data_IF_567876993288
#
_entry.id   IF_567876993288
#
_cell.length_a   1.000
_cell.length_b   1.000
_cell.length_c   1.000
_cell.angle_alpha   90.00
_cell.angle_beta   90.00
_cell.angle_gamma   90.00
#
_symmetry.space_group_name_H-M   'P 1'
#
loop_
_entity.id
_entity.type
_entity.pdbx_description
1 polymer ?
#
# COMPACT_ATOMS: atom_id res chain seq x y z
N UNK A 1 54.34 -11.90 28.35
CA UNK A 1 53.11 -12.14 28.05
C UNK A 1 52.93 -10.75 26.88
N UNK A 2 52.17 -11.61 25.80
CA UNK A 2 52.10 -10.57 24.50
C UNK A 2 53.30 -10.67 23.20
N UNK A 3 52.88 -12.35 22.83
CA UNK A 3 54.30 -12.61 22.07
C UNK A 3 53.50 -13.09 20.88
N UNK A 4 52.20 -13.56 20.94
CA UNK A 4 51.44 -14.18 20.18
C UNK A 4 50.67 -13.61 18.61
N UNK A 5 50.75 -12.47 18.72
CA UNK A 5 50.31 -11.39 17.96
C UNK A 5 50.65 -11.59 16.38
N UNK A 6 52.10 -12.17 16.44
CA UNK A 6 52.76 -11.92 14.79
C UNK A 6 53.19 -13.06 13.94
N UNK A 7 52.08 -14.14 14.34
CA UNK A 7 51.75 -15.35 13.83
C UNK A 7 51.47 -15.58 12.31
N UNK A 8 51.11 -15.40 10.44
CA UNK A 8 50.36 -15.78 9.99
C UNK A 8 49.55 -17.09 9.92
N UNK A 9 50.67 -18.17 10.72
CA UNK A 9 50.09 -20.00 10.82
C UNK A 9 49.01 -19.60 11.71
N UNK A 10 49.24 -18.60 12.66
CA UNK A 10 47.52 -18.77 13.94
C UNK A 10 46.35 -18.34 13.38
N UNK A 11 46.69 -17.45 11.51
CA UNK A 11 45.47 -16.77 11.73
C UNK A 11 45.12 -17.98 10.41
N UNK A 12 45.43 -18.52 9.80
CA UNK A 12 45.20 -19.78 8.90
C UNK A 12 44.35 -20.72 9.93
N UNK A 13 44.44 -20.78 10.91
CA UNK A 13 44.14 -22.56 11.73
C UNK A 13 43.12 -22.06 12.58
N UNK A 14 42.74 -20.56 12.85
CA UNK A 14 41.48 -19.90 13.45
C UNK A 14 40.40 -19.77 12.28
N UNK A 15 40.74 -19.70 10.97
CA UNK A 15 40.13 -19.33 9.65
C UNK A 15 39.67 -20.49 9.27
N UNK A 16 40.81 -21.84 9.13
CA UNK A 16 40.53 -23.02 9.00
C UNK A 16 39.02 -23.77 10.16
N UNK A 17 39.34 -23.65 11.61
CA UNK A 17 38.69 -23.84 12.30
C UNK A 17 36.99 -23.51 12.47
N UNK A 18 36.88 -21.65 11.97
CA UNK A 18 35.93 -21.26 11.69
C UNK A 18 34.61 -22.06 10.30
N UNK A 19 35.55 -22.65 9.29
CA UNK A 19 35.15 -22.88 8.20
C UNK A 19 34.63 -24.07 8.67
N UNK A 20 35.21 -25.50 8.75
CA UNK A 20 34.83 -26.33 9.61
C UNK A 20 33.95 -26.58 10.59
N UNK A 21 33.97 -25.63 11.64
CA UNK A 21 32.66 -25.59 12.67
C UNK A 21 31.50 -24.82 11.67
N UNK A 22 31.37 -24.23 10.46
CA UNK A 22 30.25 -23.96 9.63
C UNK A 22 29.59 -24.88 8.86
N UNK A 23 30.96 -25.68 8.39
CA UNK A 23 30.28 -27.01 7.48
C UNK A 23 29.55 -28.46 8.01
N UNK A 24 29.97 -28.55 9.90
CA UNK A 24 29.64 -29.64 10.29
C UNK A 24 27.71 -29.24 10.84
N UNK A 25 27.12 -28.30 10.36
CA UNK A 25 25.63 -27.70 10.96
C UNK A 25 25.05 -27.70 9.94
N UNK A 26 25.65 -28.50 8.38
CA UNK A 26 24.10 -28.51 7.57
C UNK A 26 23.74 -29.78 7.03
N UNK A 27 23.65 -30.70 8.07
CA UNK A 27 23.27 -31.99 7.09
C UNK A 27 22.53 -32.76 8.16
N UNK A 28 21.48 -31.99 9.40
CA UNK A 28 20.80 -33.00 9.91
C UNK A 28 19.05 -32.71 9.32
N UNK A 29 18.76 -33.14 8.48
CA UNK A 29 17.38 -32.44 7.80
C UNK A 29 16.36 -33.54 6.72
N UNK A 30 17.28 -34.39 6.02
CA UNK A 30 16.54 -35.02 4.58
C UNK A 30 15.98 -35.99 5.04
N UNK A 31 16.10 -36.95 6.05
CA UNK A 31 15.45 -38.22 5.92
C UNK A 31 14.25 -38.54 6.79
N UNK A 32 13.31 -37.47 6.85
CA UNK A 32 11.92 -37.64 7.50
C UNK A 32 11.06 -37.31 6.54
N UNK A 33 11.25 -37.33 5.46
CA UNK A 33 9.99 -36.84 4.50
C UNK A 33 9.38 -38.75 4.16
N UNK A 34 8.39 -39.32 4.87
CA UNK A 34 8.08 -40.79 4.73
C UNK A 34 7.07 -41.19 5.11
N UNK A 35 6.62 -40.41 6.14
CA UNK A 35 4.72 -41.01 7.13
C UNK A 35 4.87 -40.00 8.19
N UNK A 36 4.54 -38.59 8.10
CA UNK A 36 3.63 -37.66 9.07
C UNK A 36 2.23 -36.80 8.46
N UNK A 37 1.59 -36.68 9.17
CA UNK A 37 0.73 -35.69 8.80
C UNK A 37 1.19 -34.65 9.00
N UNK A 38 0.32 -33.66 7.71
CA UNK A 38 1.64 -31.98 7.79
C UNK A 38 1.72 -31.08 9.35
N UNK A 39 2.30 -30.93 9.30
CA UNK A 39 2.42 -29.52 10.59
C UNK A 39 2.54 -28.57 9.61
N UNK A 40 1.81 -27.72 10.08
CA UNK A 40 2.09 -26.15 10.06
C UNK A 40 3.86 -25.93 9.82
N UNK A 41 4.08 -25.16 8.57
CA UNK A 41 5.33 -24.65 8.26
C UNK A 41 5.57 -23.77 8.74
N UNK A 42 7.11 -23.47 9.59
CA UNK A 42 7.62 -22.03 9.61
C UNK A 42 7.83 -21.18 8.26
N UNK A 43 7.40 -19.96 8.50
CA UNK A 43 7.32 -19.30 7.57
C UNK A 43 8.64 -18.92 7.14
N UNK A 44 9.50 -18.81 5.47
CA UNK A 44 10.23 -18.71 5.19
C UNK A 44 10.28 -17.28 5.28
N UNK A 45 11.68 -16.80 6.45
CA UNK A 45 12.45 -15.72 6.30
C UNK A 45 13.00 -15.07 5.02
N UNK A 46 12.21 -13.83 4.51
CA UNK A 46 13.08 -13.30 3.15
C UNK A 46 11.41 -13.29 2.17
N UNK A 47 10.28 -13.57 2.57
CA UNK A 47 9.27 -12.99 1.97
C UNK A 47 9.04 -11.72 2.23
N UNK A 48 9.26 -10.65 1.45
CA UNK A 48 8.79 -9.17 1.33
C UNK A 48 7.18 -9.75 1.14
N UNK A 49 6.17 -9.19 1.59
CA UNK A 49 4.82 -9.32 1.74
C UNK A 49 4.56 -8.95 1.06
N UNK A 50 4.00 -9.05 -0.30
CA UNK A 50 3.40 -8.20 -1.25
C UNK A 50 2.05 -7.00 -1.13
N UNK A 51 2.23 -6.19 -1.82
CA UNK A 51 1.61 -4.57 -1.02
C UNK A 51 0.43 -5.01 -1.71
N UNK A 52 -0.50 -4.87 -0.02
CA UNK A 52 -2.22 -5.13 -0.23
C UNK A 52 -2.46 -4.66 -0.92
N UNK A 53 -3.67 -5.11 -1.52
CA UNK A 53 -4.67 -4.73 -2.89
C UNK A 53 -4.86 -3.51 -2.47
N UNK A 54 -5.43 -2.47 -3.03
CA UNK A 54 -5.69 -1.26 -3.18
C UNK A 54 -7.41 -0.91 -2.68
N UNK A 55 -7.82 -0.30 -2.05
CA UNK A 55 -9.10 -0.44 -1.38
C UNK A 55 -10.63 -0.61 -2.99
N UNK A 56 -11.21 -1.61 -2.94
CA UNK A 56 -12.55 -1.27 -3.64
C UNK A 56 -13.40 -0.49 -4.24
N UNK A 57 -13.62 -0.04 -5.25
CA UNK A 57 -14.34 0.83 -6.19
C UNK A 57 -15.72 0.55 -5.01
N UNK A 58 -16.01 -0.23 -4.64
CA UNK A 58 -17.54 -0.50 -4.11
C UNK A 58 -17.62 0.18 -2.94
N UNK A 59 -16.36 1.07 -2.06
CA UNK A 59 -16.16 1.48 -1.09
C UNK A 59 -16.83 2.59 -1.11
N UNK A 60 -16.57 3.51 -2.33
CA UNK A 60 -16.79 4.87 -2.40
C UNK A 60 -18.83 4.89 -2.59
N UNK A 61 -19.37 3.66 -3.14
CA UNK A 61 -20.83 3.27 -3.27
C UNK A 61 -21.01 3.90 -4.82
N UNK A 62 -22.02 4.00 -4.94
CA UNK A 62 -23.16 4.96 -5.78
C UNK A 62 -22.52 6.26 -6.36
N UNK A 63 -22.17 6.45 -7.58
CA UNK A 63 -22.21 7.55 -8.08
C UNK A 63 -23.26 9.01 -7.86
N UNK A 64 -23.08 10.04 -7.54
CA UNK A 64 -24.08 10.93 -7.41
C UNK A 64 -24.81 11.17 -8.64
N UNK A 65 -25.71 11.61 -8.96
CA UNK A 65 -26.72 12.56 -9.74
C UNK A 65 -26.50 11.97 -11.03
N UNK A 66 -26.27 12.36 -11.68
CA UNK A 66 -25.66 12.19 -13.49
C UNK A 66 -24.45 11.78 -13.74
N UNK A 67 -23.57 11.32 -12.70
CA UNK A 67 -22.20 11.03 -12.78
C UNK A 67 -22.52 10.07 -12.95
N UNK A 68 -20.93 9.18 -13.34
CA UNK A 68 -21.13 7.59 -13.21
C UNK A 68 -19.34 8.11 -12.70
N UNK A 69 -19.44 6.62 -12.21
CA UNK A 69 -17.63 5.74 -11.89
C UNK A 69 -17.32 4.96 -12.66
N UNK A 70 -16.09 5.13 -13.01
CA UNK A 70 -15.54 3.93 -14.36
C UNK A 70 -14.53 3.46 -13.32
N UNK A 71 -14.39 2.30 -13.16
CA UNK A 71 -12.85 1.76 -12.61
C UNK A 71 -11.66 1.64 -13.64
N UNK A 72 -10.59 2.67 -12.76
CA UNK A 72 -9.58 2.47 -14.45
C UNK A 72 -8.77 1.54 -13.87
N UNK A 73 -8.43 0.85 -12.72
CA UNK A 73 -7.36 -0.55 -12.12
C UNK A 73 -6.73 0.45 -11.01
N UNK A 74 -6.24 -0.85 -10.37
CA UNK A 74 -5.34 -1.03 -9.64
C UNK A 74 -3.64 -0.09 -9.86
N UNK A 75 -2.86 0.85 -9.19
CA UNK A 75 -1.37 0.88 -9.06
C UNK A 75 -0.84 0.73 -7.95
N UNK A 76 0.47 -0.06 -8.41
CA UNK A 76 0.88 -0.31 -6.95
C UNK A 76 2.62 0.49 -7.17
N UNK A 77 2.80 1.19 -6.25
CA UNK A 77 4.50 1.75 -6.39
C UNK A 77 4.46 2.30 -5.30
N UNK A 78 6.00 1.86 -4.78
CA UNK A 78 6.62 2.08 -3.60
C UNK A 78 6.36 1.40 -2.07
N UNK A 79 5.58 0.06 -2.60
CA UNK A 79 4.45 -0.79 -1.28
C UNK A 79 3.57 -0.55 -1.25
N UNK A 80 2.98 0.27 -1.94
CA UNK A 80 1.37 0.31 -1.27
C UNK A 80 0.70 0.26 -2.68
N UNK A 81 -0.66 0.26 -2.23
CA UNK A 81 -1.41 0.46 -4.11
C UNK A 81 -2.63 1.16 -3.53
N UNK A 82 -2.88 1.77 -4.53
CA UNK A 82 -3.98 2.98 -4.77
C UNK A 82 -4.72 2.42 -5.98
N UNK A 83 -5.81 2.93 -6.33
CA UNK A 83 -6.94 2.39 -7.09
C UNK A 83 -7.46 4.06 -8.21
N UNK A 84 -7.15 3.64 -9.65
CA UNK A 84 -7.70 4.90 -9.88
C UNK A 84 -9.19 4.92 -10.69
N UNK A 85 -10.10 5.62 -10.14
CA UNK A 85 -11.52 5.79 -10.82
C UNK A 85 -12.07 7.07 -11.62
N UNK A 86 -12.32 6.87 -12.55
CA UNK A 86 -12.53 7.94 -13.47
C UNK A 86 -14.08 8.42 -13.31
N UNK A 87 -14.68 9.95 -13.34
CA UNK A 87 -15.37 10.78 -13.15
C UNK A 87 -15.89 10.86 -14.36
N UNK A 88 -17.43 10.37 -14.92
CA UNK A 88 -17.39 10.60 -15.89
C UNK A 88 -19.08 11.79 -15.96
N UNK A 89 -18.98 12.79 -16.27
CA UNK A 89 -20.20 14.07 -15.88
C UNK A 89 -20.22 14.74 -17.33
N UNK A 90 -21.30 14.68 -17.91
CA UNK A 90 -21.60 15.49 -19.19
C UNK A 90 -21.66 16.82 -19.45
N UNK A 91 -22.83 17.60 -17.79
CA UNK A 91 -22.90 18.85 -18.16
C UNK A 91 -22.28 19.32 -16.85
N UNK A 92 -20.86 19.09 -16.36
CA UNK A 92 -20.23 19.36 -15.05
C UNK A 92 -18.74 20.14 -15.64
N UNK A 93 -17.87 20.60 -15.21
CA UNK A 93 -16.35 21.06 -15.38
C UNK A 93 -16.07 19.59 -14.54
N UNK A 94 -14.42 19.62 -14.47
CA UNK A 94 -13.62 18.85 -13.72
C UNK A 94 -14.05 19.33 -11.92
N UNK A 95 -13.75 20.53 -11.63
CA UNK A 95 -14.64 21.13 -10.59
C UNK A 95 -15.42 20.80 -10.06
N UNK A 96 -16.43 20.82 -10.32
CA UNK A 96 -17.76 21.14 -10.10
C UNK A 96 -18.06 19.45 -10.13
N UNK A 97 -17.42 18.39 -10.88
CA UNK A 97 -17.58 17.04 -10.83
C UNK A 97 -16.80 16.28 -9.44
N UNK A 98 -15.75 16.91 -9.14
CA UNK A 98 -14.93 16.26 -8.14
C UNK A 98 -16.15 17.26 -6.60
N UNK A 99 -16.33 18.28 -6.61
CA UNK A 99 -16.98 18.41 -5.74
C UNK A 99 -18.26 18.29 -5.53
N UNK A 100 -19.44 17.82 -6.76
CA UNK A 100 -20.55 17.04 -6.32
C UNK A 100 -20.43 15.42 -5.33
N UNK A 101 -19.44 14.74 -6.46
CA UNK A 101 -18.54 14.07 -5.28
C UNK A 101 -18.33 13.66 -3.89
N UNK A 102 -18.10 14.87 -4.15
CA UNK A 102 -16.91 15.12 -2.68
C UNK A 102 -18.67 15.17 -1.74
N UNK A 103 -19.28 16.37 -1.60
CA UNK A 103 -20.11 16.47 -0.90
C UNK A 103 -21.36 15.49 -0.62
N UNK A 104 -21.51 14.58 -1.93
CA UNK A 104 -22.03 13.59 -1.83
C UNK A 104 -21.78 12.28 -0.44
N UNK A 105 -20.36 12.18 -0.97
CA UNK A 105 -19.50 11.60 0.23
C UNK A 105 -19.18 11.88 1.58
N UNK A 106 -19.56 13.10 2.06
CA UNK A 106 -20.01 13.72 3.38
C UNK A 106 -20.95 13.47 3.53
N UNK A 107 -22.48 13.64 2.45
CA UNK A 107 -23.53 13.48 2.96
C UNK A 107 -24.16 11.78 3.56
N UNK A 108 -23.21 11.20 3.30
CA UNK A 108 -22.81 9.58 3.34
C UNK A 108 -22.08 9.43 4.74
N UNK A 109 -21.21 10.36 5.40
CA UNK A 109 -20.46 10.70 6.30
C UNK A 109 -19.37 9.97 6.39
N UNK A 110 -18.82 10.66 5.33
CA UNK A 110 -17.33 10.76 5.39
C UNK A 110 -16.93 11.55 5.97
N UNK A 111 -15.89 11.56 6.43
CA UNK A 111 -14.78 13.03 7.00
C UNK A 111 -14.20 13.76 6.18
N UNK A 112 -13.62 15.03 6.30
CA UNK A 112 -12.98 15.57 5.34
C UNK A 112 -11.74 15.57 6.44
N UNK A 113 -10.12 15.68 5.58
CA UNK A 113 -9.41 16.09 6.30
C UNK A 113 -8.67 16.99 5.40
N UNK A 114 -8.20 18.16 6.48
CA UNK A 114 -7.64 19.33 6.18
C UNK A 114 -6.28 19.43 6.10
N UNK A 115 -5.70 20.56 5.08
CA UNK A 115 -4.26 20.27 5.04
C UNK A 115 -3.72 21.23 6.29
N UNK A 116 -2.38 20.71 6.67
CA UNK A 116 -1.68 21.37 8.51
C UNK A 116 -1.70 23.09 8.89
N UNK A 117 -2.71 23.23 9.87
CA UNK A 117 -2.49 24.73 10.25
C UNK A 117 -3.96 25.42 9.35
N UNK A 118 -4.72 24.51 8.41
CA UNK A 118 -6.04 24.84 8.05
C UNK A 118 -7.24 24.15 9.27
N UNK A 119 -8.06 25.38 10.25
CA UNK A 119 -9.24 24.22 11.02
C UNK A 119 -10.95 25.00 10.14
N UNK A 120 -10.74 25.92 9.16
CA UNK A 120 -11.92 25.72 8.53
C UNK A 120 -12.15 24.98 6.90
N UNK A 121 -13.23 24.46 6.44
CA UNK A 121 -12.92 23.39 5.53
C UNK A 121 -13.55 24.28 4.35
N UNK A 122 -13.65 25.37 5.03
CA UNK A 122 -15.17 26.22 3.65
C UNK A 122 -13.52 26.99 3.10
N UNK A 123 -12.22 27.10 4.08
CA UNK A 123 -11.07 28.08 2.95
C UNK A 123 -10.61 26.86 2.48
N UNK A 124 -10.64 25.82 2.65
CA UNK A 124 -9.52 24.96 1.36
C UNK A 124 -9.98 24.38 0.51
N UNK A 125 -9.50 24.43 -0.59
CA UNK A 125 -10.01 24.11 -1.75
C UNK A 125 -10.01 22.92 -2.11
N UNK A 126 -11.31 22.29 -2.63
CA UNK A 126 -11.76 20.30 -2.63
C UNK A 126 -10.15 19.40 -2.99
N UNK A 127 -9.82 20.12 -3.81
CA UNK A 127 -8.28 19.49 -4.70
C UNK A 127 -7.40 19.10 -3.22
N UNK A 128 -7.36 20.11 -2.33
CA UNK A 128 -6.36 20.09 -1.27
C UNK A 128 -6.83 19.62 0.19
N UNK A 129 -7.95 19.10 -0.36
CA UNK A 129 -8.06 18.16 0.95
C UNK A 129 -8.62 16.48 0.77
N UNK A 130 -8.95 15.83 1.51
CA UNK A 130 -8.64 14.09 1.09
C UNK A 130 -10.33 13.84 1.92
N UNK A 131 -11.11 12.85 1.55
CA UNK A 131 -11.90 12.40 2.05
C UNK A 131 -11.82 11.17 2.70
N UNK A 132 -11.76 10.96 4.28
CA UNK A 132 -12.18 9.32 4.90
C UNK A 132 -13.01 8.95 5.35
N UNK A 133 -13.49 7.75 5.15
CA UNK A 133 -14.60 7.00 6.50
C UNK A 133 -13.55 6.27 7.42
N UNK A 134 -12.69 6.55 7.39
CA UNK A 134 -12.07 5.58 8.41
C UNK A 134 -10.92 4.87 8.00
N UNK A 135 -11.26 3.49 7.28
CA UNK A 135 -10.52 3.09 6.22
C UNK A 135 -9.63 3.32 5.05
N UNK A 136 -10.48 3.88 4.34
CA UNK A 136 -10.19 4.21 2.82
C UNK A 136 -9.98 5.99 3.24
N UNK A 137 -9.05 6.51 2.55
CA UNK A 137 -8.77 8.02 2.31
C UNK A 137 -8.65 8.08 0.45
N UNK A 138 -9.84 9.20 0.38
CA UNK A 138 -10.07 9.41 -1.49
C UNK A 138 -9.47 10.77 -1.54
N UNK A 139 -8.77 10.90 -2.64
CA UNK A 139 -8.29 12.30 -3.19
C UNK A 139 -8.98 12.63 -4.77
N UNK A 140 -9.88 13.80 -5.01
CA UNK A 140 -9.56 14.38 -6.24
C UNK A 140 -9.05 14.80 -7.02
N UNK A 141 -9.36 14.95 -8.25
CA UNK A 141 -8.24 15.22 -9.45
C UNK A 141 -9.16 15.96 -10.24
N UNK A 142 -8.96 17.23 -10.74
CA UNK A 142 -9.81 17.99 -11.70
C UNK A 142 -9.09 17.69 -13.10
N UNK A 143 -7.64 16.89 -12.88
CA UNK A 143 -7.26 16.19 -14.18
C UNK A 143 -8.09 14.61 -14.49
N UNK A 144 -8.57 14.75 -16.05
CA UNK A 144 -9.09 13.47 -15.79
C UNK A 144 -8.15 12.72 -16.25
N UNK A 145 -8.49 11.23 -15.90
CA UNK A 145 -7.80 9.82 -16.05
C UNK A 145 -7.79 9.20 -17.25
N UNK A 146 -8.61 9.23 -18.08
CA UNK A 146 -9.16 8.99 -19.26
C UNK A 146 -9.72 9.69 -20.51
N UNK A 147 -9.84 9.47 -21.54
CA UNK A 147 -10.46 10.22 -22.61
C UNK A 147 -11.93 10.58 -22.60
N UNK A 148 -12.52 9.62 -21.70
CA UNK A 148 -14.00 9.92 -21.33
C UNK A 148 -14.46 9.84 -20.01
N UNK A 149 -13.63 10.50 -19.19
CA UNK A 149 -14.03 10.76 -18.02
C UNK A 149 -13.69 12.27 -17.85
N UNK A 150 -14.45 13.29 -17.39
CA UNK A 150 -13.98 14.81 -16.68
C UNK A 150 -13.43 14.84 -15.69
N UNK A 151 -12.99 14.49 -14.37
CA UNK A 151 -12.57 14.18 -13.47
C UNK A 151 -12.11 12.95 -13.15
N UNK A 152 -10.57 12.33 -11.85
CA UNK A 152 -10.29 11.62 -11.27
C UNK A 152 -10.52 11.64 -9.78
N UNK A 153 -10.56 10.09 -9.09
CA UNK A 153 -10.37 10.02 -7.92
C UNK A 153 -9.59 9.07 -7.54
N UNK A 154 -8.68 9.20 -6.71
CA UNK A 154 -7.73 8.33 -6.39
C UNK A 154 -7.87 7.76 -4.89
N UNK A 155 -7.92 6.23 -4.35
CA UNK A 155 -8.39 5.52 -3.57
C UNK A 155 -7.35 5.17 -2.77
N UNK A 156 -7.04 5.22 -1.75
CA UNK A 156 -5.92 4.43 -1.11
C UNK A 156 -5.89 3.70 0.40
N UNK A 157 -5.71 3.17 1.22
CA UNK A 157 -5.74 2.82 2.30
C UNK A 157 -5.40 3.83 3.63
N UNK A 158 -6.47 4.46 4.51
CA UNK A 158 -6.19 5.18 5.63
C UNK A 158 -4.97 4.67 6.38
N UNK A 159 -5.03 3.50 6.68
CA UNK A 159 -4.00 2.67 7.30
C UNK A 159 -3.36 1.53 6.76
N UNK A 160 -2.09 1.15 6.35
CA UNK A 160 -1.79 -0.32 6.00
C UNK A 160 -3.10 -1.41 6.79
N UNK A 161 -3.21 -1.94 5.98
CA UNK A 161 -4.42 -2.93 6.13
C UNK A 161 -3.75 -4.17 6.89
N UNK A 162 -4.23 -4.76 7.60
CA UNK A 162 -3.74 -5.73 9.05
C UNK A 162 -3.75 -7.09 8.58
#
# INVERSE_FOLDING_TARGET
MMALLRSRMTMYVLAALVTVGMVATGAVGLFTMSSAPAPKSPAPEGSQQPPAPAPEMSEIGEAPGDASYTDLGQQCEGGECYRLVGIAAEDLDSEEAVDTVYDHLLDKGWGQTLPQGEDDPDDVPTEQTYLTNGSVLLKGSTDPYGPDTTAGLMLTHAQPPS
#
